data_IF_147855648184
#
_entry.id   IF_147855648184
#
_cell.length_a   1.000
_cell.length_b   1.000
_cell.length_c   1.000
_cell.angle_alpha   90.00
_cell.angle_beta   90.00
_cell.angle_gamma   90.00
#
_symmetry.space_group_name_H-M   'P 1'
#
loop_
_entity.id
_entity.type
_entity.pdbx_description
1 polymer ?
#
# COMPACT_ATOMS: atom_id res chain seq x y z
N UNK A 1 20.63 21.98 36.99
CA UNK A 1 20.67 21.66 35.75
C UNK A 1 20.53 20.64 35.09
N UNK A 2 19.57 20.10 34.43
CA UNK A 2 19.05 18.86 33.97
C UNK A 2 19.26 18.83 32.20
N UNK A 3 19.94 18.15 32.10
CA UNK A 3 20.62 18.18 30.35
C UNK A 3 19.43 16.88 30.22
N UNK A 4 17.75 17.02 29.56
CA UNK A 4 16.89 15.70 29.14
C UNK A 4 17.60 15.36 27.97
N UNK A 5 17.89 14.12 27.44
CA UNK A 5 18.43 13.17 26.74
C UNK A 5 17.32 13.27 25.48
N UNK A 6 17.82 13.90 24.02
CA UNK A 6 16.79 12.95 23.09
C UNK A 6 16.40 12.13 22.91
N UNK A 7 15.53 11.38 23.12
CA UNK A 7 15.50 9.79 22.48
C UNK A 7 15.11 9.98 20.78
N UNK A 8 15.83 9.62 19.78
CA UNK A 8 15.86 9.33 18.52
C UNK A 8 14.49 8.19 18.42
N UNK A 9 13.37 8.87 18.45
CA UNK A 9 12.07 7.86 17.51
C UNK A 9 11.91 7.21 16.01
N UNK A 10 12.33 6.41 15.77
CA UNK A 10 12.12 6.34 14.18
C UNK A 10 10.73 5.16 14.12
N UNK A 11 10.56 6.14 13.21
CA UNK A 11 8.76 6.26 13.37
C UNK A 11 7.98 4.96 12.00
N UNK A 12 8.88 4.55 11.53
CA UNK A 12 9.02 3.32 10.59
C UNK A 12 9.25 2.02 11.50
N UNK A 13 8.16 0.77 10.78
CA UNK A 13 8.78 -0.37 11.78
C UNK A 13 9.93 -0.94 10.48
N UNK A 14 11.35 -0.88 11.26
CA UNK A 14 11.85 -2.39 10.87
C UNK A 14 11.47 -3.28 11.41
N UNK A 15 11.05 -4.24 11.25
CA UNK A 15 9.74 -5.45 11.79
C UNK A 15 11.15 -6.20 12.17
N UNK A 16 11.05 -6.24 13.40
CA UNK A 16 11.31 -7.30 14.19
C UNK A 16 10.08 -7.46 15.12
N UNK A 17 9.47 -8.83 15.28
CA UNK A 17 8.04 -9.06 15.48
C UNK A 17 8.35 -8.58 17.28
N UNK A 18 7.36 -8.05 17.63
CA UNK A 18 6.98 -8.51 19.00
C UNK A 18 5.31 -8.83 19.23
N UNK A 19 4.66 -9.78 18.81
CA UNK A 19 3.82 -9.84 20.19
C UNK A 19 3.62 -11.60 20.23
N UNK A 20 3.89 -11.75 21.19
CA UNK A 20 3.75 -12.77 22.73
C UNK A 20 5.01 -12.39 23.62
N UNK A 21 4.44 -12.71 25.17
CA UNK A 21 4.78 -11.86 26.69
C UNK A 21 6.23 -12.08 26.52
N UNK A 22 7.07 -11.48 26.77
CA UNK A 22 7.99 -11.64 28.54
C UNK A 22 8.94 -10.61 28.27
N UNK A 23 9.01 -10.20 29.58
CA UNK A 23 9.58 -8.79 29.88
C UNK A 23 11.41 -8.84 29.82
N UNK A 24 12.12 -9.26 28.43
CA UNK A 24 13.48 -9.15 28.48
C UNK A 24 13.90 -8.07 27.37
N UNK A 25 14.26 -6.73 27.62
CA UNK A 25 14.72 -5.88 26.41
C UNK A 25 15.95 -6.62 25.83
N UNK A 26 16.21 -7.25 25.12
CA UNK A 26 17.32 -7.29 24.04
C UNK A 26 17.08 -7.14 22.61
N UNK A 27 17.92 -5.75 22.27
CA UNK A 27 18.19 -4.90 21.29
C UNK A 27 18.69 -6.28 19.91
N UNK A 28 17.64 -6.96 19.10
CA UNK A 28 18.25 -7.92 18.06
C UNK A 28 18.03 -7.38 16.57
N UNK A 29 19.48 -7.16 16.44
CA UNK A 29 19.50 -6.72 14.70
C UNK A 29 18.93 -7.71 13.82
N UNK A 30 18.32 -7.50 12.92
CA UNK A 30 17.84 -8.94 11.93
C UNK A 30 18.99 -9.79 11.66
N UNK A 31 18.79 -11.04 12.06
CA UNK A 31 19.73 -11.60 11.70
C UNK A 31 19.07 -12.74 10.86
N UNK A 32 19.54 -12.18 8.90
CA UNK A 32 19.30 -13.11 8.10
C UNK A 32 19.40 -14.54 8.58
N UNK A 33 18.29 -15.14 8.48
CA UNK A 33 18.31 -16.85 8.67
C UNK A 33 19.56 -17.73 7.85
N UNK A 34 20.51 -17.58 8.20
CA UNK A 34 21.36 -18.62 8.19
C UNK A 34 21.14 -19.95 8.90
N UNK A 35 20.66 -20.86 8.67
CA UNK A 35 20.48 -22.13 9.76
C UNK A 35 18.96 -22.95 9.44
N UNK A 36 18.51 -23.45 8.53
CA UNK A 36 17.78 -24.88 8.03
C UNK A 36 18.49 -24.94 6.63
N UNK A 37 19.77 -25.82 6.68
CA UNK A 37 19.62 -26.77 5.60
C UNK A 37 18.37 -27.59 5.31
N UNK A 38 17.49 -27.24 4.59
CA UNK A 38 17.00 -28.22 3.45
C UNK A 38 17.52 -27.83 2.54
N UNK A 39 17.95 -29.03 1.81
CA UNK A 39 19.10 -29.07 0.06
C UNK A 39 18.10 -28.66 -0.99
N UNK A 40 17.18 -27.90 -1.13
CA UNK A 40 17.09 -27.45 -2.71
C UNK A 40 17.91 -26.50 -2.73
N UNK A 41 19.04 -26.73 -3.92
CA UNK A 41 19.54 -25.93 -4.63
C UNK A 41 18.70 -25.23 -5.70
N UNK A 42 17.63 -23.93 -5.66
CA UNK A 42 17.20 -23.61 -6.60
C UNK A 42 18.04 -23.88 -7.95
N UNK A 43 18.05 -24.17 -8.86
CA UNK A 43 18.71 -24.86 -10.19
C UNK A 43 18.25 -24.05 -11.04
N UNK A 44 18.87 -22.72 -11.41
CA UNK A 44 18.71 -21.97 -13.03
C UNK A 44 17.54 -20.73 -12.21
N UNK A 45 18.27 -19.58 -12.25
CA UNK A 45 17.70 -18.30 -13.44
C UNK A 45 17.27 -17.22 -11.83
N UNK A 46 17.62 -16.98 -10.97
CA UNK A 46 16.82 -15.94 -10.35
C UNK A 46 18.71 -14.41 -10.01
N UNK A 47 18.68 -14.61 -10.75
CA UNK A 47 20.07 -13.82 -11.12
C UNK A 47 20.11 -12.10 -11.45
N UNK A 48 19.53 -11.74 -11.63
CA UNK A 48 18.39 -10.30 -11.90
C UNK A 48 17.17 -9.68 -11.59
N UNK A 49 16.86 -10.41 -10.19
CA UNK A 49 15.04 -9.45 -9.51
C UNK A 49 16.02 -8.07 -8.76
N UNK A 50 15.65 -6.65 -9.10
CA UNK A 50 16.06 -5.58 -8.47
C UNK A 50 15.37 -6.06 -6.75
N UNK A 51 15.73 -5.99 -6.16
CA UNK A 51 15.50 -5.73 -4.80
C UNK A 51 16.60 -4.85 -4.34
N UNK A 52 16.39 -3.41 -3.67
CA UNK A 52 17.47 -2.51 -3.19
C UNK A 52 17.78 -3.00 -1.50
N UNK A 53 19.35 -3.30 -1.31
CA UNK A 53 19.88 -3.51 0.01
C UNK A 53 19.78 -1.89 0.51
N UNK A 54 19.19 -2.02 1.23
CA UNK A 54 19.48 -0.22 2.04
C UNK A 54 19.42 -0.75 3.78
N UNK A 55 20.78 -0.44 4.34
CA UNK A 55 21.25 -0.71 5.64
C UNK A 55 21.14 -2.21 5.64
N UNK A 56 21.22 -3.23 4.96
CA UNK A 56 21.54 -4.51 5.33
C UNK A 56 20.41 -5.55 4.93
N UNK A 57 19.16 -4.65 4.57
CA UNK A 57 17.69 -5.15 4.54
C UNK A 57 17.52 -4.78 3.11
N UNK A 58 16.53 -5.82 2.91
CA UNK A 58 15.91 -5.82 1.52
C UNK A 58 14.78 -4.58 1.17
N UNK A 59 15.20 -3.76 0.59
CA UNK A 59 13.73 -2.96 0.18
C UNK A 59 13.22 -2.86 -0.74
N UNK A 60 12.18 -1.64 -0.89
CA UNK A 60 11.50 -2.17 -2.56
C UNK A 60 12.30 -1.08 -3.16
N UNK A 61 12.37 -1.54 -4.58
CA UNK A 61 13.20 -0.90 -6.18
C UNK A 61 13.29 0.29 -6.47
N UNK A 62 11.63 0.81 -6.36
CA UNK A 62 11.45 2.13 -5.99
C UNK A 62 12.18 3.21 -5.12
N UNK A 63 13.22 2.53 -3.94
CA UNK A 63 13.49 3.64 -2.89
C UNK A 63 14.89 4.22 -3.02
N UNK A 64 14.78 6.04 -3.08
CA UNK A 64 16.26 6.27 -2.82
C UNK A 64 16.54 6.03 -1.46
N UNK A 65 17.99 5.78 -0.98
CA UNK A 65 18.26 5.42 0.04
C UNK A 65 18.94 6.23 1.05
N UNK A 66 18.98 7.79 0.56
CA UNK A 66 18.99 8.68 1.46
C UNK A 66 17.46 9.26 2.01
N UNK A 67 16.27 9.56 0.52
CA UNK A 67 15.45 9.98 1.31
C UNK A 67 14.89 9.07 2.16
N UNK A 68 14.99 7.40 2.04
CA UNK A 68 14.27 6.50 2.49
C UNK A 68 14.71 6.90 4.22
N UNK A 69 16.28 6.90 4.79
CA UNK A 69 16.54 7.41 5.41
C UNK A 69 15.86 8.88 6.13
N UNK A 70 16.01 9.70 5.22
CA UNK A 70 15.22 10.87 5.96
C UNK A 70 13.74 10.52 6.32
N UNK A 71 12.72 10.23 5.69
CA UNK A 71 11.51 9.48 5.81
C UNK A 71 11.51 8.80 7.02
N UNK A 72 12.44 8.12 7.71
CA UNK A 72 12.34 7.92 8.72
C UNK A 72 12.44 8.35 10.10
N UNK A 73 12.83 10.03 9.60
CA UNK A 73 12.72 11.08 10.53
C UNK A 73 11.34 11.77 10.60
N UNK A 74 11.02 11.70 10.16
CA UNK A 74 9.47 12.73 9.25
C UNK A 74 8.92 12.85 10.91
N UNK A 75 8.46 13.52 11.27
CA UNK A 75 7.29 13.93 12.30
C UNK A 75 6.23 14.69 11.59
N UNK A 76 5.05 13.73 11.89
CA UNK A 76 4.22 14.21 11.39
C UNK A 76 3.21 15.54 11.82
N UNK A 77 2.71 16.24 12.12
CA UNK A 77 2.27 17.68 12.46
C UNK A 77 0.58 17.23 12.97
N UNK A 78 0.39 18.03 13.33
CA UNK A 78 -1.19 18.24 14.24
C UNK A 78 -2.10 18.90 12.83
N UNK A 79 -3.61 17.86 12.59
CA UNK A 79 -3.97 17.52 11.54
C UNK A 79 -3.43 17.29 10.31
N UNK A 80 -2.42 16.39 10.43
CA UNK A 80 -2.16 15.61 9.32
C UNK A 80 -2.91 14.27 8.76
N UNK A 81 -2.97 13.68 8.03
CA UNK A 81 -3.84 12.93 7.38
C UNK A 81 -2.92 11.56 6.69
N UNK A 82 -2.11 10.55 7.56
CA UNK A 82 -1.46 9.47 6.85
C UNK A 82 -2.19 8.25 6.48
N UNK A 83 -2.40 8.04 5.59
CA UNK A 83 -2.94 6.74 4.72
C UNK A 83 -1.72 5.86 4.49
N UNK A 84 -2.68 4.54 5.37
CA UNK A 84 -1.46 3.38 5.65
C UNK A 84 -1.83 2.28 4.72
N UNK A 85 -1.43 1.49 3.56
CA UNK A 85 -1.59 0.64 2.87
C UNK A 85 -0.66 -0.57 2.47
N UNK A 86 -0.72 -1.94 2.60
CA UNK A 86 0.25 -2.64 1.59
C UNK A 86 -0.13 -2.06 0.06
N UNK A 87 0.86 -2.54 -0.86
CA UNK A 87 0.69 -2.35 -1.90
C UNK A 87 -0.10 -2.92 -2.80
N UNK A 88 -0.72 -1.85 -3.44
CA UNK A 88 -2.09 -2.48 -4.44
C UNK A 88 -3.64 -2.67 -3.66
N UNK A 89 -3.21 -2.63 -2.25
CA UNK A 89 -4.75 -2.41 -1.60
C UNK A 89 -5.67 -0.84 -1.98
N UNK A 90 -5.36 -0.30 -3.20
CA UNK A 90 -6.21 0.94 -3.03
C UNK A 90 -5.38 2.41 -2.85
N UNK A 91 -4.71 2.56 -2.91
CA UNK A 91 -3.99 3.87 -2.07
C UNK A 91 -4.39 5.14 -2.53
N UNK A 92 -4.27 5.11 -4.05
CA UNK A 92 -4.49 5.94 -4.66
C UNK A 92 -6.13 6.37 -5.22
N UNK A 93 -7.08 5.43 -5.38
CA UNK A 93 -8.29 5.65 -4.93
C UNK A 93 -9.16 6.26 -3.71
N UNK A 94 -8.25 6.16 -2.50
CA UNK A 94 -8.75 6.88 -1.39
C UNK A 94 -8.44 8.17 -1.23
N UNK A 95 -6.90 8.33 -1.69
CA UNK A 95 -6.26 9.42 -2.25
C UNK A 95 -6.90 10.41 -2.76
N UNK A 96 -7.66 9.70 -3.84
CA UNK A 96 -8.52 10.71 -5.22
C UNK A 96 -10.24 11.10 -4.20
N UNK A 97 -10.64 10.41 -3.81
CA UNK A 97 -11.55 10.78 -2.97
C UNK A 97 -11.29 11.36 -1.97
N UNK A 98 -10.47 11.47 -1.04
CA UNK A 98 -10.22 12.53 -0.41
C UNK A 98 -9.96 13.61 -0.78
N UNK A 99 -9.16 13.92 -2.08
CA UNK A 99 -9.14 15.36 -2.71
C UNK A 99 -10.20 15.75 -3.12
N UNK A 100 -10.88 14.91 -3.86
CA UNK A 100 -12.33 15.29 -4.44
C UNK A 100 -13.20 16.10 -3.36
N UNK A 101 -13.17 15.61 -1.74
CA UNK A 101 -14.46 15.87 -0.85
C UNK A 101 -13.40 17.55 -0.95
N UNK A 102 -12.25 17.55 -0.34
CA UNK A 102 -11.12 18.52 0.01
C UNK A 102 -11.30 20.07 -1.23
N UNK A 103 -11.78 19.50 -2.37
CA UNK A 103 -11.85 19.79 -3.49
C UNK A 103 -13.45 20.52 -3.95
N UNK A 104 -14.25 20.33 -2.71
CA UNK A 104 -15.68 20.70 -3.19
C UNK A 104 -16.00 20.08 -4.39
N UNK A 105 -15.69 18.28 -4.53
CA UNK A 105 -15.95 17.88 -5.93
C UNK A 105 -15.12 18.71 -6.97
N UNK A 106 -14.29 19.44 -6.55
CA UNK A 106 -13.19 19.40 -8.10
C UNK A 106 -12.36 18.52 -8.43
N UNK A 107 -12.74 17.92 -9.66
CA UNK A 107 -11.47 16.85 -10.11
C UNK A 107 -10.46 17.51 -10.48
N UNK A 108 -8.93 16.72 -9.88
CA UNK A 108 -7.65 16.44 -10.71
C UNK A 108 -7.63 16.36 -11.81
N UNK A 109 -7.33 16.83 -12.86
CA UNK A 109 -6.76 16.38 -14.34
C UNK A 109 -5.64 15.80 -14.55
N UNK A 110 -4.68 16.04 -13.87
CA UNK A 110 -3.68 15.07 -14.29
C UNK A 110 -2.90 14.23 -13.50
N UNK A 111 -1.93 13.27 -13.53
CA UNK A 111 -0.99 13.10 -12.20
C UNK A 111 -0.30 13.67 -11.41
N UNK A 112 0.28 14.84 -11.85
CA UNK A 112 0.86 15.80 -11.60
C UNK A 112 0.25 16.74 -10.69
N UNK A 113 -0.98 16.92 -11.16
CA UNK A 113 -2.16 17.93 -10.18
C UNK A 113 -2.45 17.11 -9.07
N UNK A 114 -2.31 15.57 -9.41
CA UNK A 114 -2.99 14.72 -7.94
C UNK A 114 -1.76 14.42 -7.34
N UNK A 115 -0.55 14.25 -7.90
CA UNK A 115 0.53 14.36 -7.14
C UNK A 115 1.38 15.69 -6.17
N UNK A 116 0.43 16.84 -6.54
CA UNK A 116 0.85 18.09 -5.93
C UNK A 116 0.21 18.17 -4.82
N UNK A 117 -0.93 17.50 -4.86
CA UNK A 117 -2.11 17.35 -3.24
C UNK A 117 -2.03 16.26 -2.13
N UNK A 118 -1.06 15.28 -2.72
CA UNK A 118 -0.87 14.68 -1.69
C UNK A 118 0.76 13.83 -1.69
N UNK A 119 1.17 13.29 -0.26
CA UNK A 119 2.90 13.23 -0.40
C UNK A 119 2.86 11.79 0.15
N UNK A 120 3.93 10.95 -0.56
CA UNK A 120 4.35 10.01 -0.33
C UNK A 120 5.76 9.44 0.93
N UNK A 121 5.84 9.20 1.96
CA UNK A 121 6.16 9.31 2.70
C UNK A 121 7.77 8.76 2.24
N UNK A 122 7.91 7.26 2.32
CA UNK A 122 9.11 6.89 2.13
C UNK A 122 10.03 7.31 0.56
N UNK A 123 9.45 8.10 -0.38
CA UNK A 123 9.71 8.01 -1.54
C UNK A 123 9.99 9.40 -1.94
N UNK A 124 9.79 10.69 -0.96
CA UNK A 124 9.96 11.89 -1.49
C UNK A 124 10.82 12.80 -0.24
N UNK A 125 11.07 13.78 -0.42
CA UNK A 125 11.89 14.69 0.72
C UNK A 125 10.19 15.66 1.16
N UNK A 126 10.02 15.54 2.19
CA UNK A 126 9.21 16.21 3.07
C UNK A 126 9.22 18.16 3.82
N UNK A 127 10.32 18.18 3.39
CA UNK A 127 11.24 19.53 4.84
C UNK A 127 10.71 20.79 3.78
N UNK A 128 10.34 20.98 2.36
CA UNK A 128 9.66 21.72 1.92
C UNK A 128 8.51 21.73 1.38
N UNK A 129 7.77 20.59 1.31
CA UNK A 129 6.22 20.21 0.86
C UNK A 129 5.25 20.75 1.30
N UNK A 130 4.46 22.01 0.51
CA UNK A 130 3.32 22.38 0.87
C UNK A 130 2.32 21.64 0.29
N UNK A 131 0.94 21.79 0.40
CA UNK A 131 -0.07 21.06 0.16
C UNK A 131 -1.02 22.06 -0.22
N UNK A 132 -1.12 22.67 -1.26
CA UNK A 132 -2.72 23.38 -1.14
C UNK A 132 -4.11 23.10 -0.76
N UNK A 133 -4.25 22.31 -0.18
CA UNK A 133 -5.41 21.87 0.25
C UNK A 133 -5.39 21.92 1.98
N UNK A 134 -6.49 22.21 2.56
CA UNK A 134 -6.68 22.23 3.79
C UNK A 134 -6.28 21.28 5.12
N UNK A 135 -5.65 20.13 4.38
CA UNK A 135 -5.66 19.24 5.06
C UNK A 135 -4.40 18.32 4.59
N UNK A 136 -3.01 18.19 5.14
CA UNK A 136 -2.03 17.57 4.00
C UNK A 136 -2.09 16.15 4.42
N UNK A 137 -2.34 15.60 3.04
CA UNK A 137 -2.59 14.22 2.87
C UNK A 137 -1.24 13.83 2.81
N UNK A 138 -0.91 12.66 3.65
CA UNK A 138 0.08 11.90 3.05
C UNK A 138 -0.02 10.13 2.82
N UNK A 139 0.68 9.35 2.32
CA UNK A 139 0.86 8.00 2.39
C UNK A 139 1.62 7.52 2.68
N UNK A 140 1.69 6.07 3.19
CA UNK A 140 3.40 5.08 3.20
C UNK A 140 2.48 3.09 2.65
N UNK A 141 3.52 2.82 2.53
CA UNK A 141 3.37 1.70 2.49
C UNK A 141 3.97 0.85 3.32
N UNK A 142 5.07 1.54 4.28
CA UNK A 142 5.54 1.25 5.37
C UNK A 142 5.06 0.58 6.59
N UNK A 143 4.35 -0.70 7.38
CA UNK A 143 3.79 -0.71 8.45
C UNK A 143 3.83 0.26 9.59
N UNK A 144 2.87 -0.01 10.19
CA UNK A 144 2.61 1.44 11.28
C UNK A 144 1.94 0.31 12.50
N UNK A 145 2.56 1.22 13.62
CA UNK A 145 2.18 0.35 14.86
C UNK A 145 1.52 1.63 15.54
N UNK A 146 0.64 0.84 16.68
CA UNK A 146 -0.01 2.02 17.76
C UNK A 146 1.03 2.38 18.20
N UNK A 147 2.32 2.21 18.75
CA UNK A 147 2.60 3.15 19.69
C UNK A 147 3.70 4.09 19.35
N UNK A 148 3.73 3.86 17.93
CA UNK A 148 4.56 4.78 16.80
C UNK A 148 3.70 5.96 16.76
N UNK A 149 2.71 5.85 16.89
CA UNK A 149 1.09 6.74 16.23
C UNK A 149 1.42 8.08 17.03
N UNK A 150 1.22 9.23 16.36
CA UNK A 150 1.01 10.87 16.97
C UNK A 150 -0.11 10.93 17.06
N UNK A 151 -0.99 10.65 18.54
CA UNK A 151 -2.14 11.04 19.00
C UNK A 151 -2.65 12.06 18.35
N UNK A 152 -2.16 12.84 17.57
CA UNK A 152 -2.72 14.34 17.29
C UNK A 152 -2.81 14.45 15.82
N UNK A 153 -2.45 13.30 14.91
CA UNK A 153 -2.64 12.90 13.38
C UNK A 153 -3.57 11.91 13.38
N UNK A 154 -4.45 12.09 11.81
CA UNK A 154 -5.27 11.55 11.69
C UNK A 154 -4.87 9.83 10.86
N UNK A 155 -5.08 9.05 11.34
CA UNK A 155 -4.68 7.22 10.06
C UNK A 155 -5.67 7.23 9.43
N UNK A 156 -5.09 6.34 8.38
CA UNK A 156 -6.43 5.70 7.69
C UNK A 156 -5.77 4.32 6.88
N UNK A 157 -6.19 3.56 7.72
CA UNK A 157 -5.76 2.30 7.17
C UNK A 157 -6.37 1.09 6.27
N UNK A 158 -6.19 1.19 5.04
CA UNK A 158 -7.13 0.50 3.74
C UNK A 158 -6.37 -0.84 3.90
N UNK A 159 -7.48 -1.82 3.72
CA UNK A 159 -6.64 -3.26 3.62
C UNK A 159 -7.93 -3.70 2.45
N UNK A 160 -7.14 -4.61 1.76
CA UNK A 160 -7.96 -5.76 0.34
C UNK A 160 -7.50 -6.76 0.87
N UNK A 161 -8.44 -7.72 -0.09
CA UNK A 161 -8.49 -9.34 0.18
C UNK A 161 -6.78 -9.61 -0.68
N UNK A 162 -5.90 -10.79 0.03
CA UNK A 162 -4.77 -11.07 -0.32
C UNK A 162 -4.59 -11.36 -2.21
N UNK A 163 -5.73 -12.40 -2.21
CA UNK A 163 -5.83 -12.79 -3.73
C UNK A 163 -5.33 -11.84 -4.82
N UNK A 164 -6.72 -10.73 -4.39
CA UNK A 164 -6.76 -9.68 -5.60
C UNK A 164 -5.45 -8.66 -5.64
N UNK A 165 -4.74 -8.31 -4.00
CA UNK A 165 -3.32 -7.76 -4.09
C UNK A 165 -2.94 -8.94 -4.66
N UNK A 166 -2.39 -10.02 -4.84
CA UNK A 166 -1.46 -11.35 -5.40
C UNK A 166 -1.42 -10.59 -6.80
N UNK A 167 -2.55 -10.76 -7.38
CA UNK A 167 -2.60 -10.17 -8.86
C UNK A 167 -2.58 -9.20 -9.56
N UNK A 168 -3.15 -7.94 -8.46
CA UNK A 168 -2.49 -6.66 -9.06
C UNK A 168 -1.11 -6.13 -8.52
N UNK A 169 -0.75 -7.02 -7.87
CA UNK A 169 1.33 -6.98 -7.59
C UNK A 169 2.05 -7.35 -8.61
N UNK A 170 1.35 -8.95 -8.98
CA UNK A 170 2.13 -9.27 -10.10
C UNK A 170 2.23 -8.64 -11.44
N UNK A 171 0.69 -8.03 -11.76
CA UNK A 171 0.70 -7.31 -12.89
C UNK A 171 1.27 -6.04 -13.10
N UNK A 172 1.68 -5.19 -11.77
CA UNK A 172 2.31 -4.32 -11.63
C UNK A 172 4.14 -4.27 -11.54
N UNK A 173 4.62 -5.66 -11.20
CA UNK A 173 6.06 -6.13 -11.41
C UNK A 173 6.77 -6.41 -12.53
N UNK A 174 5.41 -6.82 -13.72
CA UNK A 174 5.44 -7.51 -15.15
C UNK A 174 5.15 -6.42 -15.97
N UNK A 175 4.28 -5.25 -15.53
CA UNK A 175 4.28 -4.43 -16.69
C UNK A 175 5.39 -3.20 -16.01
N UNK A 176 5.93 -3.04 -15.17
CA UNK A 176 7.26 -2.15 -15.39
C UNK A 176 8.34 -2.31 -15.07
N UNK A 177 9.48 -2.24 -15.78
CA UNK A 177 10.79 -2.94 -16.10
C UNK A 177 11.83 -2.59 -14.66
N UNK A 178 11.10 -1.78 -13.34
CA UNK A 178 12.36 -1.15 -12.65
C UNK A 178 12.03 -2.72 -11.95
N UNK A 179 11.14 -3.73 -11.46
CA UNK A 179 11.60 -4.75 -10.69
C UNK A 179 11.95 -6.42 -11.54
N UNK A 180 12.10 -5.93 -12.52
CA UNK A 180 13.34 -7.27 -14.04
C UNK A 180 12.32 -8.50 -13.38
N UNK A 181 10.99 -8.06 -13.65
CA UNK A 181 10.23 -9.33 -13.58
C UNK A 181 9.09 -9.81 -14.45
N UNK A 182 9.45 -9.53 -15.63
CA UNK A 182 9.00 -9.25 -16.95
C UNK A 182 8.70 -10.59 -17.53
N UNK A 183 10.04 -11.68 -17.53
CA UNK A 183 9.96 -13.06 -17.81
C UNK A 183 9.26 -13.89 -17.16
N UNK A 184 8.87 -13.67 -15.34
CA UNK A 184 8.57 -14.78 -14.43
C UNK A 184 7.31 -14.88 -14.66
N UNK A 185 6.93 -16.48 -14.26
CA UNK A 185 5.34 -16.80 -14.10
C UNK A 185 4.30 -16.30 -12.72
N UNK A 186 3.09 -16.23 -13.09
CA UNK A 186 2.66 -15.83 -11.61
C UNK A 186 2.59 -16.88 -10.65
N UNK A 187 2.98 -18.04 -10.74
CA UNK A 187 3.37 -18.99 -9.99
C UNK A 187 4.42 -18.39 -9.26
N UNK A 188 5.46 -17.87 -9.67
CA UNK A 188 6.69 -17.81 -9.42
C UNK A 188 6.43 -16.42 -8.24
N UNK A 189 5.92 -15.81 -8.78
CA UNK A 189 5.02 -14.71 -8.12
C UNK A 189 4.19 -14.90 -6.87
N UNK A 190 3.19 -16.05 -6.62
CA UNK A 190 2.62 -16.29 -5.52
C UNK A 190 3.76 -16.53 -4.35
N UNK A 191 4.41 -17.82 -4.93
CA UNK A 191 5.85 -17.99 -3.84
C UNK A 191 6.34 -16.80 -3.33
N UNK A 192 6.63 -15.96 -4.20
CA UNK A 192 7.66 -14.53 -3.75
C UNK A 192 6.55 -13.87 -2.55
N UNK A 193 5.11 -13.72 -2.89
CA UNK A 193 4.37 -12.94 -2.35
C UNK A 193 3.97 -13.34 -1.45
N UNK A 194 4.32 -14.51 -0.65
CA UNK A 194 4.07 -16.03 0.41
C UNK A 194 5.18 -15.99 1.61
N UNK A 195 6.34 -15.77 0.45
CA UNK A 195 7.53 -16.42 1.51
C UNK A 195 8.79 -15.33 1.68
N UNK A 196 8.57 -13.83 0.94
CA UNK A 196 9.35 -12.63 0.83
C UNK A 196 8.96 -11.38 1.74
N UNK A 197 9.33 -11.01 1.88
CA UNK A 197 9.64 -9.28 1.86
C UNK A 197 9.63 -8.43 0.95
N UNK A 198 8.85 -8.19 0.27
CA UNK A 198 8.79 -7.46 -0.99
C UNK A 198 9.00 -5.88 -0.78
N UNK A 199 9.93 -5.67 -0.15
CA UNK A 199 10.45 -4.28 0.98
C UNK A 199 9.10 -3.31 1.80
N UNK A 200 8.21 -4.18 1.95
CA UNK A 200 7.15 -3.17 3.02
C UNK A 200 6.69 -4.09 4.16
N UNK A 201 7.33 -5.11 4.23
CA UNK A 201 6.87 -6.31 5.38
C UNK A 201 6.26 -7.57 4.83
N UNK A 202 6.14 -8.76 4.69
CA UNK A 202 5.04 -9.64 4.56
C UNK A 202 3.66 -9.34 4.88
N UNK A 203 2.69 -9.30 3.43
CA UNK A 203 1.55 -8.59 2.96
C UNK A 203 0.67 -9.70 5.17
N UNK A 204 0.86 -10.32 4.93
CA UNK A 204 0.14 -10.93 6.52
C UNK A 204 0.47 -10.04 7.70
N UNK A 205 1.41 -10.06 7.92
CA UNK A 205 2.09 -8.84 9.05
C UNK A 205 1.64 -7.59 8.87
N UNK A 206 2.04 -6.96 7.51
CA UNK A 206 1.28 -5.90 7.47
C UNK A 206 -0.20 -5.69 7.56
N UNK A 207 -0.99 -6.33 6.57
CA UNK A 207 -2.48 -6.48 7.02
C UNK A 207 -2.51 -6.86 8.71
N UNK A 208 -2.02 -7.80 9.31
CA UNK A 208 -2.14 -7.76 10.63
C UNK A 208 -2.02 -6.45 11.71
N UNK A 209 -1.16 -5.95 11.79
CA UNK A 209 -0.64 -4.78 11.98
C UNK A 209 -1.83 -3.36 12.12
N UNK A 210 -1.99 -3.66 10.93
CA UNK A 210 -3.26 -2.48 10.06
C UNK A 210 -4.86 -2.86 11.65
N UNK A 211 -5.35 -4.06 11.36
CA UNK A 211 -5.95 -4.64 11.51
C UNK A 211 -6.28 -4.36 12.99
N UNK A 212 -5.30 -4.59 13.71
CA UNK A 212 -4.97 -4.00 14.92
C UNK A 212 -5.47 -2.92 15.53
N UNK A 213 -5.45 -1.93 14.80
CA UNK A 213 -5.52 -0.57 14.86
C UNK A 213 -7.00 -0.49 13.87
N UNK A 214 -7.71 -0.95 14.12
CA UNK A 214 -9.36 -1.14 13.35
C UNK A 214 -10.23 -0.04 14.69
N UNK A 215 -10.01 -0.47 16.05
CA UNK A 215 -10.58 0.33 17.46
C UNK A 215 -9.75 1.37 17.43
N UNK A 216 -8.87 1.75 17.09
CA UNK A 216 -7.98 3.10 17.53
C UNK A 216 -8.96 4.42 17.44
N UNK A 217 -8.77 5.08 17.72
CA UNK A 217 -9.71 5.94 18.02
C UNK A 217 -9.25 7.69 16.76
N UNK A 218 -7.99 7.43 16.82
CA UNK A 218 -7.59 8.57 15.28
C UNK A 218 -7.07 7.53 13.83
N UNK A 219 -7.43 6.16 13.86
CA UNK A 219 -7.60 5.63 12.92
C UNK A 219 -8.94 5.06 12.14
N UNK A 220 -8.96 5.20 10.80
CA UNK A 220 -9.81 4.67 10.20
C UNK A 220 -9.46 3.55 9.54
N UNK A 221 -10.17 2.50 10.07
CA UNK A 221 -10.26 1.26 9.37
C UNK A 221 -11.04 0.83 8.13
N UNK A 222 -10.64 0.74 7.13
CA UNK A 222 -11.55 0.59 5.65
C UNK A 222 -11.11 -0.60 4.77
N UNK A 223 -11.81 -1.30 4.25
CA UNK A 223 -11.66 -2.09 3.05
C UNK A 223 -11.92 -2.04 1.59
N UNK A 224 -10.96 -2.10 0.80
CA UNK A 224 -11.24 -1.59 -0.63
C UNK A 224 -12.24 -2.58 -1.29
N UNK A 225 -13.03 -3.82 -0.58
CA UNK A 225 -14.46 -4.15 -1.03
C UNK A 225 -15.30 -3.41 -0.62
N UNK A 226 -15.15 -3.08 1.26
CA UNK A 226 -15.93 -1.76 1.56
C UNK A 226 -16.79 -0.85 0.86
N UNK A 227 -15.63 -0.15 0.28
CA UNK A 227 -15.47 1.18 -0.88
C UNK A 227 -16.64 1.08 -2.18
N UNK A 228 -16.07 -0.28 -2.64
CA UNK A 228 -16.29 -0.78 -3.82
C UNK A 228 -17.78 -1.14 -3.70
N UNK A 229 -18.54 -1.33 -2.59
CA UNK A 229 -20.03 -2.44 -2.70
C UNK A 229 -20.52 -1.03 -2.06
N UNK A 230 -20.21 0.33 -1.45
CA UNK A 230 -20.93 1.03 -1.23
C UNK A 230 -20.02 2.35 -1.18
N UNK A 231 -19.63 2.96 -2.17
CA UNK A 231 -19.13 4.16 -2.33
C UNK A 231 -19.79 5.32 -2.08
N UNK A 232 -20.86 5.43 -1.93
CA UNK A 232 -21.66 6.49 -1.24
C UNK A 232 -21.23 6.71 0.31
N UNK A 233 -21.40 5.59 1.04
CA UNK A 233 -21.34 5.56 2.80
C UNK A 233 -19.75 6.12 2.72
N UNK A 234 -18.77 4.96 1.66
CA UNK A 234 -17.49 5.12 1.85
C UNK A 234 -17.10 6.89 1.92
N UNK A 235 -18.00 7.52 0.99
CA UNK A 235 -17.42 9.04 1.04
C UNK A 235 -17.79 9.78 1.85
N UNK A 236 -19.07 9.32 2.13
CA UNK A 236 -19.90 9.99 3.29
C UNK A 236 -18.74 9.59 5.22
N UNK A 237 -18.02 8.70 5.11
CA UNK A 237 -17.00 8.20 6.35
C UNK A 237 -15.77 8.94 6.14
N UNK A 238 -15.30 8.83 4.66
CA UNK A 238 -14.39 9.73 4.49
C UNK A 238 -14.50 11.02 4.98
N UNK A 239 -15.81 11.78 4.69
CA UNK A 239 -15.49 12.89 4.81
C UNK A 239 -15.93 13.51 6.44
N UNK A 240 -16.45 12.54 7.05
CA UNK A 240 -16.89 12.76 8.37
C UNK A 240 -15.08 12.16 8.83
N UNK A 241 -14.55 11.55 8.80
CA UNK A 241 -13.04 11.19 9.35
C UNK A 241 -12.50 12.52 9.25
N UNK A 242 -12.28 12.86 7.74
CA UNK A 242 -11.52 14.57 7.51
C UNK A 242 -12.31 15.15 8.41
N UNK A 243 -13.00 15.69 9.04
CA UNK A 243 -14.31 16.45 9.60
C UNK A 243 -15.65 17.00 9.58
N UNK A 244 -16.35 17.03 10.86
CA UNK A 244 -17.44 17.43 10.38
C UNK A 244 -17.96 18.60 9.59
N UNK A 245 -16.87 19.57 9.09
CA UNK A 245 -17.53 20.54 8.35
C UNK A 245 -17.48 20.12 6.57
N UNK A 246 -16.61 19.08 6.51
CA UNK A 246 -16.92 18.37 5.26
C UNK A 246 -17.94 17.56 4.87
N UNK A 247 -17.86 16.75 6.02
CA UNK A 247 -19.24 15.90 6.58
C UNK A 247 -20.64 16.46 6.04
N UNK A 248 -20.99 17.82 6.79
CA UNK A 248 -22.02 18.22 7.16
C UNK A 248 -22.62 19.26 5.22
N UNK A 249 -20.97 19.42 4.38
CA UNK A 249 -21.84 19.74 3.76
C UNK A 249 -22.10 19.11 2.57
N UNK A 250 -21.62 17.89 2.60
CA UNK A 250 -22.12 16.73 1.86
C UNK A 250 -23.47 15.88 2.15
N UNK A 251 -23.79 16.20 3.39
CA UNK A 251 -24.93 15.39 3.66
C UNK A 251 -25.89 16.46 3.59
N UNK A 252 -25.66 17.82 3.36
CA UNK A 252 -26.67 18.70 3.20
C UNK A 252 -26.94 18.77 1.74
N UNK A 253 -25.86 18.70 0.94
CA UNK A 253 -25.93 19.14 -0.63
C UNK A 253 -25.46 17.72 -1.18
N UNK A 254 -27.07 16.83 -1.71
CA UNK A 254 -27.40 15.99 -2.24
C UNK A 254 -26.30 15.51 -3.65
N UNK A 255 -26.45 16.84 -4.76
CA UNK A 255 -26.15 16.89 -5.99
C UNK A 255 -24.46 16.91 -5.81
N UNK A 256 -23.80 17.68 -4.98
CA UNK A 256 -22.54 17.46 -4.53
C UNK A 256 -21.54 16.20 -4.43
N UNK A 257 -22.72 15.34 -3.49
CA UNK A 257 -22.20 13.97 -2.79
C UNK A 257 -22.09 13.22 -4.25
N UNK A 258 -23.16 13.39 -5.01
CA UNK A 258 -23.64 12.92 -6.09
C UNK A 258 -22.35 12.74 -7.28
N UNK A 259 -22.06 13.70 -7.65
CA UNK A 259 -21.01 14.43 -8.22
C UNK A 259 -19.66 13.64 -7.68
N UNK A 260 -19.81 13.71 -6.29
CA UNK A 260 -18.31 12.82 -5.25
C UNK A 260 -18.40 11.58 -5.87
N UNK A 261 -19.34 10.96 -5.65
CA UNK A 261 -19.48 9.57 -5.95
C UNK A 261 -19.47 9.13 -7.59
N UNK A 262 -19.46 9.96 -8.30
CA UNK A 262 -19.86 9.37 -9.63
C UNK A 262 -18.29 9.87 -10.05
N UNK A 263 -17.41 10.72 -9.77
CA UNK A 263 -16.14 11.06 -10.05
C UNK A 263 -15.06 10.05 -9.34
N UNK A 264 -15.35 9.62 -8.21
CA UNK A 264 -15.05 8.71 -7.43
C UNK A 264 -14.62 7.19 -7.78
N UNK A 265 -15.73 6.71 -8.92
CA UNK A 265 -15.94 5.69 -9.67
C UNK A 265 -14.13 5.25 -10.53
N UNK A 266 -13.57 4.30 -10.17
CA UNK A 266 -12.32 4.21 -11.31
C UNK A 266 -12.39 4.72 -12.50
N UNK A 267 -13.03 4.67 -13.45
CA UNK A 267 -13.47 5.03 -14.93
C UNK A 267 -12.99 6.54 -14.91
N UNK A 268 -13.26 7.40 -14.32
CA UNK A 268 -12.44 8.60 -14.18
C UNK A 268 -11.32 9.05 -14.19
N UNK A 269 -10.76 7.74 -12.97
CA UNK A 269 -9.70 8.08 -12.43
C UNK A 269 -8.72 7.20 -13.51
N UNK A 270 -9.09 6.42 -14.44
CA UNK A 270 -8.35 5.90 -15.51
C UNK A 270 -7.80 6.80 -16.28
N UNK A 271 -7.34 7.93 -17.05
CA UNK A 271 -6.97 8.32 -17.30
C UNK A 271 -6.34 9.65 -16.93
N UNK A 272 -6.99 9.74 -15.53
CA UNK A 272 -5.70 10.88 -14.85
C UNK A 272 -4.71 10.29 -13.81
N UNK A 273 -4.78 9.26 -13.39
CA UNK A 273 -3.88 8.73 -12.45
C UNK A 273 -3.33 7.72 -13.55
N UNK A 274 -2.74 8.44 -14.35
CA UNK A 274 -1.03 7.70 -14.97
C UNK A 274 0.12 8.44 -15.15
N UNK A 275 1.00 7.74 -14.50
CA UNK A 275 2.64 7.78 -14.35
C UNK A 275 3.04 8.27 -15.67
N UNK A 276 3.60 9.37 -15.94
CA UNK A 276 4.66 8.75 -17.36
C UNK A 276 5.78 9.49 -16.88
N UNK A 277 6.60 8.32 -17.35
CA UNK A 277 8.06 8.52 -17.09
C UNK A 277 8.88 9.32 -17.09
N UNK A 278 8.55 9.85 -18.73
CA UNK A 278 9.03 11.10 -18.78
C UNK A 278 8.63 12.42 -18.87
N UNK A 279 7.39 12.41 -18.21
CA UNK A 279 7.29 14.18 -17.91
C UNK A 279 6.97 14.34 -16.37
N UNK A 280 6.80 14.12 -15.47
CA UNK A 280 6.91 13.75 -14.11
C UNK A 280 7.22 15.21 -13.36
N UNK A 281 6.38 16.19 -12.49
CA UNK A 281 6.78 17.06 -11.98
C UNK A 281 7.72 16.92 -10.57
N UNK A 282 8.04 15.96 -10.18
CA UNK A 282 8.91 15.21 -8.55
C UNK A 282 10.12 14.68 -9.32
N UNK A 283 10.87 16.04 -8.82
CA UNK A 283 12.79 15.28 -9.37
C UNK A 283 13.19 14.11 -8.41
N UNK A 284 12.31 13.63 -7.62
CA UNK A 284 12.88 12.74 -6.88
C UNK A 284 12.32 11.38 -8.09
N UNK A 285 11.10 11.72 -8.37
CA UNK A 285 10.96 10.53 -9.30
C UNK A 285 11.15 10.87 -10.83
N UNK A 286 11.53 11.94 -11.35
CA UNK A 286 12.21 11.87 -12.57
C UNK A 286 13.76 11.23 -12.65
N UNK A 287 14.66 11.64 -11.36
CA UNK A 287 15.97 10.86 -10.85
C UNK A 287 15.21 9.46 -10.77
N UNK A 288 14.67 9.10 -10.17
CA UNK A 288 14.53 7.49 -10.42
C UNK A 288 14.10 6.92 -11.82
N UNK A 289 12.87 7.77 -12.87
CA UNK A 289 12.88 6.93 -14.01
C UNK A 289 13.88 6.93 -15.01
N UNK A 290 14.56 7.93 -15.04
CA UNK A 290 14.90 8.34 -16.17
C UNK A 290 17.15 8.10 -15.73
N UNK A 291 17.13 7.69 -14.25
CA UNK A 291 18.20 6.66 -14.09
C UNK A 291 17.80 5.16 -14.44
N UNK A 292 16.57 5.04 -14.47
CA UNK A 292 16.50 3.32 -14.45
C UNK A 292 15.91 2.75 -16.06
N UNK A 293 15.35 4.18 -16.55
CA UNK A 293 14.89 4.08 -18.26
C UNK A 293 13.38 3.16 -18.12
N UNK A 294 12.96 3.70 -17.24
CA UNK A 294 11.40 3.05 -16.75
C UNK A 294 10.74 2.90 -18.05
N UNK A 295 10.00 1.41 -17.92
CA UNK A 295 9.17 1.45 -19.37
C UNK A 295 7.93 0.54 -18.96
N UNK A 296 6.98 0.43 -19.55
CA UNK A 296 5.57 -0.46 -18.93
C UNK A 296 5.16 -1.19 -20.13
N UNK A 297 4.99 -2.27 -19.99
CA UNK A 297 5.03 -3.04 -20.87
C UNK A 297 3.37 -3.08 -21.50
N UNK A 298 2.38 -2.85 -20.67
CA UNK A 298 0.78 -2.86 -21.33
C UNK A 298 0.92 -1.35 -22.23
N UNK A 299 1.66 -0.38 -21.38
CA UNK A 299 1.51 1.07 -21.55
C UNK A 299 0.27 1.78 -21.20
N UNK A 300 0.06 2.92 -21.46
CA UNK A 300 -1.02 3.78 -21.65
C UNK A 300 -1.80 3.89 -23.22
N UNK A 301 -2.77 3.35 -23.17
CA UNK A 301 -3.20 3.69 -24.72
C UNK A 301 -2.27 3.39 -25.78
N UNK A 302 -1.20 2.44 -25.77
CA UNK A 302 -0.05 1.64 -26.36
C UNK A 302 1.00 2.63 -26.13
N UNK A 303 1.55 3.55 -25.62
CA UNK A 303 2.37 4.89 -25.26
C UNK A 303 3.33 3.57 -23.54
N UNK A 304 4.33 3.16 -23.97
CA UNK A 304 5.40 2.35 -22.97
C UNK A 304 5.83 3.02 -21.62
N UNK A 305 6.04 4.76 -22.09
CA UNK A 305 5.99 5.63 -21.33
C UNK A 305 5.30 6.14 -20.14
N UNK A 306 4.20 5.21 -19.95
CA UNK A 306 3.39 5.62 -19.07
C UNK A 306 2.78 4.53 -19.17
N UNK A 307 2.40 4.61 -17.62
CA UNK A 307 1.85 3.48 -16.38
C UNK A 307 0.40 4.13 -16.21
N UNK A 308 -0.24 3.19 -16.72
CA UNK A 308 -1.93 3.34 -16.03
C UNK A 308 -1.99 2.69 -14.71
N UNK A 309 -1.76 3.34 -13.33
CA UNK A 309 -2.41 2.90 -11.95
C UNK A 309 -3.42 2.32 -12.27
N UNK A 310 -4.84 2.56 -12.84
CA UNK A 310 -5.55 1.63 -12.77
C UNK A 310 -5.54 0.94 -13.77
N UNK A 311 -6.40 -0.52 -13.35
CA UNK A 311 -5.85 -1.77 -14.20
C UNK A 311 -7.08 -2.15 -14.37
N UNK A 312 -8.23 -3.13 -13.99
CA UNK A 312 -9.47 -3.30 -13.93
C UNK A 312 -10.32 -2.75 -13.09
N UNK A 313 -9.72 -2.66 -11.71
CA UNK A 313 -10.40 -1.87 -10.50
C UNK A 313 -12.02 -2.99 -10.28
N UNK A 314 -11.61 -4.12 -9.88
CA UNK A 314 -12.81 -5.13 -9.98
C UNK A 314 -12.05 -6.03 -8.58
N UNK A 315 -13.40 -6.67 -7.81
CA UNK A 315 -13.07 -7.62 -6.62
C UNK A 315 -13.45 -9.01 -7.66
N UNK A 316 -12.73 -9.97 -7.12
CA UNK A 316 -12.78 -11.02 -8.14
C UNK A 316 -11.91 -11.67 -8.82
N UNK A 317 -10.68 -10.30 -9.60
CA UNK A 317 -10.30 -10.62 -10.45
C UNK A 317 -9.01 -11.60 -10.53
N UNK A 318 -9.09 -12.14 -8.96
CA UNK A 318 -8.00 -13.19 -8.92
C UNK A 318 -8.29 -14.39 -9.59
N UNK A 319 -9.52 -14.72 -10.04
CA UNK A 319 -9.97 -15.69 -10.05
C UNK A 319 -9.89 -16.41 -11.90
N UNK A 320 -9.26 -15.40 -12.28
CA UNK A 320 -8.65 -15.62 -13.59
C UNK A 320 -6.85 -15.84 -13.87
N UNK A 321 -6.21 -15.99 -12.47
CA UNK A 321 -5.49 -15.84 -12.35
C UNK A 321 -4.79 -17.86 -11.17
N UNK A 322 -5.60 -17.97 -10.63
CA UNK A 322 -5.30 -18.68 -9.68
C UNK A 322 -5.92 -19.91 -9.94
N UNK A 323 -5.09 -20.89 -10.02
CA UNK A 323 -5.22 -22.46 -10.53
C UNK A 323 -5.37 -23.18 -8.91
N UNK A 324 -5.85 -24.20 -8.76
CA UNK A 324 -6.54 -24.84 -7.45
C UNK A 324 -5.29 -25.09 -6.84
N UNK A 325 -4.50 -25.79 -7.57
CA UNK A 325 -3.08 -25.40 -6.49
C UNK A 325 -2.84 -24.54 -6.00
N UNK A 326 -2.62 -23.86 -6.75
CA UNK A 326 -1.98 -22.16 -5.93
C UNK A 326 -3.03 -21.64 -5.01
N UNK A 327 -4.44 -21.83 -4.59
CA UNK A 327 -5.45 -21.76 -3.78
C UNK A 327 -5.02 -22.46 -2.81
N UNK A 328 -4.67 -23.79 -2.79
CA UNK A 328 -4.21 -25.00 -1.80
C UNK A 328 -2.74 -24.18 -1.60
N UNK A 329 -2.20 -23.91 -1.71
CA UNK A 329 -0.89 -22.93 -1.54
C UNK A 329 -1.08 -21.72 -0.58
N UNK A 330 -2.15 -20.88 -0.80
CA UNK A 330 -2.39 -19.42 -0.26
C UNK A 330 -3.23 -19.84 0.77
N UNK A 331 -4.09 -20.67 0.89
CA UNK A 331 -4.64 -21.16 1.94
C UNK A 331 -3.91 -22.24 3.00
N UNK A 332 -2.87 -22.80 2.73
CA UNK A 332 -1.75 -23.30 3.61
C UNK A 332 -1.05 -22.27 4.36
N UNK A 333 -0.52 -21.28 3.69
CA UNK A 333 0.04 -19.95 4.34
C UNK A 333 -1.06 -19.73 5.07
N UNK A 334 -2.36 -18.98 4.82
CA UNK A 334 -2.77 -18.47 5.77
C UNK A 334 -3.02 -19.69 7.08
N UNK A 335 -3.25 -20.86 7.15
CA UNK A 335 -3.08 -21.38 8.39
C UNK A 335 -1.89 -21.47 9.06
N UNK A 336 -0.90 -21.33 8.72
CA UNK A 336 0.51 -21.60 8.97
C UNK A 336 0.67 -20.03 10.24
N UNK A 337 0.12 -19.05 9.37
CA UNK A 337 0.19 -17.74 10.05
C UNK A 337 -0.64 -17.68 11.69
N UNK A 338 -1.60 -18.53 11.43
CA UNK A 338 -2.58 -18.73 12.82
C UNK A 338 -3.17 -17.14 13.31
N UNK A 339 -3.44 -16.95 14.58
CA UNK A 339 -3.82 -15.51 15.18
C UNK A 339 -2.92 -14.69 13.72
N UNK A 340 -2.35 -14.19 13.27
CA UNK A 340 -1.96 -13.04 12.72
C UNK A 340 -2.50 -13.45 11.56
N UNK A 341 -3.20 -14.02 10.82
CA UNK A 341 -4.31 -14.17 10.15
C UNK A 341 -6.02 -13.85 10.48
N UNK A 342 -5.55 -13.86 11.92
CA UNK A 342 -7.48 -13.30 11.95
C UNK A 342 -8.40 -12.24 11.03
N UNK A 343 -7.20 -11.62 10.39
CA UNK A 343 -7.84 -10.30 9.88
C UNK A 343 -8.89 -11.19 8.56
N UNK A 344 -8.75 -11.97 8.34
CA UNK A 344 -9.27 -13.07 6.97
C UNK A 344 -10.64 -13.18 6.93
N UNK A 345 -11.42 -12.77 8.16
CA UNK A 345 -12.67 -13.20 8.61
C UNK A 345 -13.20 -11.58 7.73
N UNK A 346 -12.22 -10.65 7.62
CA UNK A 346 -13.21 -9.65 6.55
C UNK A 346 -13.60 -10.23 5.15
N UNK A 347 -13.19 -11.09 4.84
CA UNK A 347 -13.09 -11.34 3.48
C UNK A 347 -13.55 -13.29 3.44
N UNK A 348 -14.18 -13.84 4.67
CA UNK A 348 -14.92 -15.01 4.89
C UNK A 348 -15.23 -15.50 3.54
N UNK A 349 -16.54 -14.64 2.70
CA UNK A 349 -17.01 -15.08 2.06
C UNK A 349 -16.22 -15.24 0.95
N UNK A 350 -15.22 -14.39 0.29
CA UNK A 350 -14.41 -14.98 -0.73
C UNK A 350 -13.30 -16.10 0.11
N UNK A 351 -12.85 -15.83 0.92
CA UNK A 351 -11.76 -17.37 1.42
C UNK A 351 -12.94 -18.64 0.92
N UNK A 352 -14.00 -18.74 1.31
CA UNK A 352 -14.72 -19.52 1.26
C UNK A 352 -14.93 -20.25 -0.39
N UNK A 353 -15.15 -19.28 -1.05
CA UNK A 353 -15.36 -19.39 -2.68
C UNK A 353 -13.28 -19.69 -3.21
N UNK A 354 -12.49 -19.49 -2.38
CA UNK A 354 -11.26 -19.93 -3.21
C UNK A 354 -10.94 -21.44 -2.41
N UNK A 355 -11.24 -21.55 -1.32
CA UNK A 355 -11.58 -23.18 -0.69
C UNK A 355 -12.22 -24.05 -1.63
N UNK A 356 -13.52 -23.62 -2.00
CA UNK A 356 -14.35 -24.56 -2.69
C UNK A 356 -13.51 -24.50 -4.25
N UNK A 357 -12.79 -23.61 -5.05
CA UNK A 357 -12.29 -23.62 -6.05
C UNK A 357 -11.03 -24.44 -5.83
N UNK A 358 -9.95 -24.94 -4.45
CA UNK A 358 -8.90 -25.63 -4.35
C UNK A 358 -9.24 -26.78 -4.36
N UNK A 359 -7.59 -27.11 -4.40
CA UNK A 359 -7.78 -29.01 -4.30
C UNK A 359 -8.08 -29.17 -3.01
N UNK A 360 -8.13 -28.14 -1.84
CA UNK A 360 -8.47 -29.15 -0.26
C UNK A 360 -9.96 -29.65 -0.37
N UNK A 361 -10.83 -29.08 -1.40
CA UNK A 361 -11.82 -29.43 -1.60
C UNK A 361 -12.21 -30.40 -1.92
N UNK A 362 -11.53 -31.23 -3.25
CA UNK A 362 -11.65 -32.11 -4.05
C UNK A 362 -10.80 -33.46 -3.16
#
# INVERSE_FOLDING_TARGET
MANAGAVEADWFVVCSSPCLESGEKVWVMARCIHGRRSGARLGGGVGDKKTRVIDGVPRCAWLDADIYRESLKFQPAKGDLIQCTYPKSGTYWVQYIMQLILKNGEPVKTYNEFTSHTHALEYMRHDDWKSALPIRLFFTHLPVCEDKMNKEVKYIYLARNPWDVCVSFYNMVTDVSIWNFQDSTFEEFVDAFLETDLGYGTYFDHVATGYALKDTPNCLFITYESIKRDTRGAVLRLSQFLGEQYFNVLQQNEELLEKIVELSKPEYSRDVLVIDFQNNNSDEWKNIFLRNKLSCQRGHRGDKTKFPMVRTAIIGGWKEYFTPELLTHMEKKIREQGDNAAFMELWKDIREEALAMSDISQ
#
